data_IF_788262865942
#
_entry.id   IF_788262865942
#
_cell.length_a   1.000
_cell.length_b   1.000
_cell.length_c   1.000
_cell.angle_alpha   90.00
_cell.angle_beta   90.00
_cell.angle_gamma   90.00
#
_symmetry.space_group_name_H-M   'P 1'
#
loop_
_entity.id
_entity.type
_entity.pdbx_description
1 polymer ?
#
# COMPACT_ATOMS: atom_id res chain seq x y z
N UNK A 1 -5.24 3.12 9.69
CA UNK A 1 -4.73 3.35 9.07
C UNK A 1 -4.20 2.72 7.49
N UNK A 2 -2.92 2.71 6.94
CA UNK A 2 -3.33 2.17 5.50
C UNK A 2 -2.19 1.27 5.65
N UNK A 3 -2.53 0.36 4.87
CA UNK A 3 -1.16 -0.81 4.48
C UNK A 3 -1.11 -1.63 3.62
N UNK A 4 -0.16 -3.00 3.13
CA UNK A 4 -0.91 -3.88 2.16
C UNK A 4 -0.82 -5.18 2.83
N UNK A 5 -1.81 -5.87 1.89
CA UNK A 5 -2.04 -7.21 2.34
C UNK A 5 -0.68 -8.10 1.89
N UNK A 6 0.21 -8.01 2.52
CA UNK A 6 1.90 -8.51 2.23
C UNK A 6 2.36 -8.90 3.84
N UNK A 7 2.77 -10.53 3.93
CA UNK A 7 3.01 -11.06 4.52
C UNK A 7 4.08 -10.33 5.88
N UNK A 8 5.15 -9.43 4.69
CA UNK A 8 6.39 -9.00 5.14
C UNK A 8 6.13 -7.99 5.65
N UNK A 9 4.90 -7.14 4.99
CA UNK A 9 5.35 -5.63 5.72
C UNK A 9 4.01 -5.30 6.57
N UNK A 10 4.44 -4.87 7.21
CA UNK A 10 4.48 -4.71 8.36
C UNK A 10 3.98 -2.77 8.81
N UNK A 11 4.39 -1.88 8.04
CA UNK A 11 4.05 -0.80 8.56
C UNK A 11 2.99 -0.49 8.08
N UNK A 12 2.28 0.96 8.57
CA UNK A 12 0.76 1.47 8.78
C UNK A 12 1.68 3.16 8.43
N UNK A 13 0.17 3.44 7.27
CA UNK A 13 0.35 5.27 6.94
C UNK A 13 -0.96 6.06 7.23
N UNK A 14 -0.71 7.17 8.02
CA UNK A 14 -2.04 7.58 8.23
C UNK A 14 -2.70 8.09 6.51
N UNK A 15 -1.88 7.80 5.65
CA UNK A 15 -2.83 8.21 4.73
C UNK A 15 -2.05 7.03 3.25
N UNK A 16 -3.07 7.50 1.99
CA UNK A 16 -2.30 6.31 0.98
C UNK A 16 -1.52 6.82 0.78
N UNK A 17 -1.21 8.45 0.46
CA UNK A 17 -0.42 8.74 -0.40
C UNK A 17 1.22 8.64 0.54
N UNK A 18 1.12 8.83 1.88
CA UNK A 18 2.51 8.09 2.01
C UNK A 18 2.99 6.74 2.02
N UNK A 19 1.97 6.01 1.54
CA UNK A 19 2.20 4.40 1.47
C UNK A 19 2.55 4.56 0.10
N UNK A 20 1.97 4.94 -0.56
CA UNK A 20 2.81 4.94 -2.31
C UNK A 20 3.82 5.55 -1.89
N UNK A 21 3.92 6.80 -1.73
CA UNK A 21 5.71 7.42 -1.66
C UNK A 21 6.69 6.13 -0.86
N UNK A 22 6.07 6.07 0.27
CA UNK A 22 6.75 4.54 0.49
C UNK A 22 7.47 3.63 -0.21
N UNK A 23 6.63 2.81 -0.90
CA UNK A 23 6.41 2.13 -1.73
C UNK A 23 7.34 2.21 -3.08
N UNK A 24 7.02 3.28 -3.70
CA UNK A 24 7.68 3.29 -4.89
C UNK A 24 9.56 3.99 -4.21
N UNK A 25 9.60 4.63 -3.27
CA UNK A 25 11.08 4.37 -2.66
C UNK A 25 11.51 3.08 -2.84
N UNK A 26 10.66 2.20 -1.78
CA UNK A 26 11.46 1.07 -1.64
C UNK A 26 11.04 -0.22 -3.05
N UNK A 27 10.82 -0.14 -3.89
CA UNK A 27 10.86 -0.91 -4.96
C UNK A 27 9.95 -2.16 -4.64
N UNK A 28 8.82 -1.74 -4.00
CA UNK A 28 7.70 -2.78 -3.77
C UNK A 28 6.93 -3.50 -4.49
N UNK A 29 6.55 -4.83 -4.89
CA UNK A 29 5.40 -5.06 -5.46
C UNK A 29 4.08 -4.61 -5.71
N UNK A 30 4.29 -3.33 -6.87
CA UNK A 30 2.54 -3.03 -6.72
C UNK A 30 1.31 -3.46 -7.03
N UNK A 31 1.53 -5.27 -6.85
CA UNK A 31 0.20 -5.17 -7.12
C UNK A 31 -0.16 -6.25 -5.81
N UNK A 32 -0.18 -5.76 -4.47
CA UNK A 32 -0.66 -6.00 -3.43
C UNK A 32 -1.84 -4.98 -3.07
N UNK A 33 -2.59 -5.58 -2.57
CA UNK A 33 -4.13 -5.11 -1.97
C UNK A 33 -3.76 -4.28 -1.45
N UNK A 34 -4.20 -2.75 -1.27
CA UNK A 34 -4.59 -1.91 -0.20
C UNK A 34 -5.24 -1.70 0.97
N UNK A 35 -4.94 -2.52 2.33
CA UNK A 35 -5.65 -2.22 3.44
C UNK A 35 -6.18 -1.05 4.22
N UNK A 36 -7.32 -0.62 4.98
CA UNK A 36 -7.47 0.10 6.38
C UNK A 36 -7.82 -0.47 7.47
N UNK A 37 -7.04 -0.09 8.56
CA UNK A 37 -7.26 -0.88 9.34
C UNK A 37 -7.76 -2.83 10.10
N UNK A 38 -6.94 -3.57 8.64
CA UNK A 38 -6.76 -4.38 8.33
C UNK A 38 -7.92 -5.33 7.51
N UNK A 39 -8.15 -4.25 6.53
CA UNK A 39 -9.88 -4.77 5.48
C UNK A 39 -9.04 -4.46 4.69
N UNK A 40 -9.12 -5.16 3.06
CA UNK A 40 -8.73 -4.88 1.78
C UNK A 40 -9.99 -3.25 1.66
N UNK A 41 -9.62 -2.80 0.72
CA UNK A 41 -10.30 -1.62 0.36
C UNK A 41 -10.76 -1.62 -1.10
N UNK A 42 -10.34 -3.05 -1.78
CA UNK A 42 -10.78 -3.02 -3.35
C UNK A 42 -10.11 -2.51 -4.05
N UNK A 43 -8.69 -1.62 -3.59
CA UNK A 43 -7.69 -1.31 -4.59
C UNK A 43 -6.54 -1.85 -4.34
N UNK A 44 -5.63 -1.96 -5.55
CA UNK A 44 -4.34 -1.74 -5.30
C UNK A 44 -3.34 -0.88 -5.25
N UNK A 45 -2.10 -1.39 -4.98
CA UNK A 45 -1.21 -0.30 -4.81
C UNK A 45 -0.90 0.38 -6.11
N UNK A 46 -0.91 -0.29 -7.43
CA UNK A 46 -0.47 -0.52 -8.92
C UNK A 46 -1.78 0.64 -9.48
N UNK A 47 -2.95 1.06 -8.67
CA UNK A 47 -3.91 2.01 -8.85
C UNK A 47 -3.50 3.27 -8.54
N UNK A 48 -2.33 3.32 -7.56
CA UNK A 48 -2.39 4.53 -7.23
C UNK A 48 -0.57 5.27 -7.97
N UNK A 49 -0.33 4.20 -8.39
CA UNK A 49 1.27 4.02 -9.06
C UNK A 49 0.97 4.67 -10.77
N UNK A 50 1.60 6.08 -10.71
CA UNK A 50 1.03 6.72 -12.15
C UNK A 50 2.81 6.26 -12.75
N UNK A 51 3.10 5.45 -13.66
CA UNK A 51 4.31 5.51 -14.87
C UNK A 51 4.05 6.33 -16.02
#
# INVERSE_FOLDING_TARGET
>A
MYSLDCSYFEKEFESIDDLVEHCMGSGMDPNYEITKDGEGIGEELIDYMVF
#
